data_IF_640102692817
#
_entry.id   IF_640102692817
#
_cell.length_a   1.000
_cell.length_b   1.000
_cell.length_c   1.000
_cell.angle_alpha   90.00
_cell.angle_beta   90.00
_cell.angle_gamma   90.00
#
_symmetry.space_group_name_H-M   'P 1'
#
loop_
_entity.id
_entity.type
_entity.pdbx_description
1 polymer ?
#
# COMPACT_ATOMS: atom_id res chain seq x y z
N UNK A 1 15.60 -14.54 -9.68
CA UNK A 1 15.11 -14.33 -8.47
C UNK A 1 13.70 -13.76 -8.66
N UNK A 2 13.12 -13.05 -9.96
CA UNK A 2 11.92 -12.55 -10.13
C UNK A 2 10.83 -13.35 -10.01
N UNK A 3 11.30 -14.54 -10.62
CA UNK A 3 9.99 -15.61 -10.85
C UNK A 3 9.90 -16.28 -9.57
N UNK A 4 10.64 -16.69 -9.10
CA UNK A 4 10.93 -16.91 -7.39
C UNK A 4 9.69 -16.20 -6.42
N UNK A 5 9.65 -14.68 -6.36
CA UNK A 5 8.96 -13.98 -5.49
C UNK A 5 7.45 -13.96 -6.26
N UNK A 6 7.42 -14.13 -7.22
CA UNK A 6 6.10 -14.28 -7.78
C UNK A 6 4.96 -15.39 -7.57
N UNK A 7 5.76 -16.62 -7.68
CA UNK A 7 5.18 -17.81 -7.22
C UNK A 7 5.29 -18.10 -5.61
N UNK A 8 5.79 -17.12 -4.96
CA UNK A 8 5.86 -16.92 -3.78
C UNK A 8 4.24 -16.60 -3.28
N UNK A 9 4.35 -14.80 -3.75
CA UNK A 9 3.16 -14.21 -3.49
C UNK A 9 1.84 -14.86 -3.63
N UNK A 10 1.72 -16.32 -4.83
CA UNK A 10 0.37 -17.24 -4.67
C UNK A 10 0.23 -18.27 -4.00
N UNK A 11 1.98 -18.71 -3.75
CA UNK A 11 1.87 -20.03 -3.10
C UNK A 11 1.53 -19.50 -1.80
N UNK A 12 1.91 -18.56 -0.67
CA UNK A 12 1.77 -18.11 0.57
C UNK A 12 0.10 -18.15 0.70
N UNK A 13 -0.69 -17.73 -0.53
CA UNK A 13 -2.28 -17.72 -0.38
C UNK A 13 -2.49 -18.94 -0.26
N UNK A 14 -1.99 -19.94 -0.75
CA UNK A 14 -2.72 -21.34 -0.71
C UNK A 14 -2.35 -22.39 0.34
N UNK A 15 -1.37 -22.33 1.07
CA UNK A 15 -0.11 -23.28 1.52
C UNK A 15 -1.01 -23.18 2.94
N UNK A 16 -1.51 -21.77 3.31
CA UNK A 16 -2.33 -21.99 4.89
C UNK A 16 -3.09 -22.75 5.13
N UNK A 17 -4.32 -23.04 4.32
CA UNK A 17 -5.57 -23.62 4.14
C UNK A 17 -5.54 -25.15 4.62
N UNK A 18 -4.48 -25.98 4.78
CA UNK A 18 -4.65 -27.19 4.88
C UNK A 18 -4.08 -27.93 6.41
N UNK A 19 -4.37 -27.15 7.04
CA UNK A 19 -4.16 -27.43 8.91
C UNK A 19 -4.88 -26.29 9.51
N UNK A 20 -6.35 -26.91 9.58
CA UNK A 20 -6.97 -26.87 10.90
C UNK A 20 -8.48 -27.20 10.73
N UNK A 21 -8.79 -28.12 11.13
CA UNK A 21 -9.87 -28.18 11.21
C UNK A 21 -10.60 -27.71 12.95
N UNK A 22 -10.93 -26.05 13.13
CA UNK A 22 -11.62 -26.25 14.01
C UNK A 22 -13.00 -24.99 13.61
N UNK A 23 -14.12 -25.38 14.01
CA UNK A 23 -15.11 -24.64 13.36
C UNK A 23 -15.06 -23.07 14.06
N UNK A 24 -14.52 -22.38 13.45
CA UNK A 24 -14.48 -20.92 13.13
C UNK A 24 -16.01 -20.64 13.92
N UNK A 25 -16.06 -19.68 14.96
CA UNK A 25 -17.63 -19.26 14.99
C UNK A 25 -18.03 -18.03 14.20
N UNK A 26 -18.71 -18.13 13.67
CA UNK A 26 -18.82 -16.88 12.51
C UNK A 26 -18.87 -15.77 12.94
N UNK A 27 -18.06 -14.83 13.38
CA UNK A 27 -18.12 -13.12 13.74
C UNK A 27 -17.28 -13.08 12.21
N UNK A 28 -18.70 -12.63 11.44
CA UNK A 28 -18.11 -11.14 10.34
C UNK A 28 -17.81 -11.97 8.64
N UNK A 29 -18.34 -12.36 8.28
CA UNK A 29 -17.93 -12.69 6.99
C UNK A 29 -18.23 -11.73 5.98
N UNK A 30 -17.24 -11.10 5.37
CA UNK A 30 -17.55 -9.93 4.65
C UNK A 30 -18.01 -10.24 2.96
N UNK A 31 -18.86 -9.79 2.19
CA UNK A 31 -19.30 -10.61 1.33
C UNK A 31 -18.68 -9.62 0.58
N UNK A 32 -18.38 -10.03 -0.95
CA UNK A 32 -17.77 -9.85 -1.95
C UNK A 32 -18.91 -9.38 -3.31
N UNK A 33 -18.98 -8.44 -3.05
CA UNK A 33 -20.15 -7.75 -3.61
C UNK A 33 -20.45 -5.62 -3.62
N UNK A 34 -21.01 -5.33 -4.31
CA UNK A 34 -20.35 -3.99 -4.93
C UNK A 34 -20.49 -3.07 -3.52
N UNK A 35 -21.29 -3.18 -2.03
CA UNK A 35 -21.16 -2.34 -1.36
C UNK A 35 -19.47 -2.35 -0.92
N UNK A 36 -19.48 -3.74 -0.74
CA UNK A 36 -18.17 -3.93 0.37
C UNK A 36 -16.92 -3.65 -0.61
N UNK A 37 -16.86 -3.68 -1.74
CA UNK A 37 -16.09 -4.10 -2.85
C UNK A 37 -16.54 -3.06 -4.23
N UNK A 38 -16.97 -1.99 -4.14
CA UNK A 38 -17.53 -1.03 -4.89
C UNK A 38 -16.63 -0.85 -6.42
N UNK A 39 -15.80 -1.34 -6.20
CA UNK A 39 -14.56 -0.94 -7.84
C UNK A 39 -14.75 -2.51 -8.40
N UNK A 40 -14.87 -2.38 -9.55
CA UNK A 40 -15.56 -3.92 -10.76
C UNK A 40 -13.81 -4.91 -10.70
N UNK A 41 -12.69 -3.80 -10.38
CA UNK A 41 -11.64 -4.73 -10.94
C UNK A 41 -10.76 -5.41 -9.75
N UNK A 42 -11.30 -4.59 -8.55
CA UNK A 42 -10.46 -4.66 -7.72
C UNK A 42 -11.58 -5.89 -6.75
N UNK A 43 -13.11 -6.19 -6.78
CA UNK A 43 -14.04 -6.98 -6.36
C UNK A 43 -13.75 -8.12 -7.40
N UNK A 44 -13.61 -8.31 -8.66
CA UNK A 44 -12.99 -9.34 -9.38
C UNK A 44 -12.28 -10.09 -8.99
N UNK A 45 -10.59 -9.33 -8.68
CA UNK A 45 -9.61 -10.06 -8.12
C UNK A 45 -9.82 -10.70 -6.98
N UNK A 46 -10.62 -9.84 -5.92
CA UNK A 46 -11.27 -10.90 -4.65
C UNK A 46 -11.80 -11.76 -4.91
N UNK A 47 -12.87 -11.84 -5.79
CA UNK A 47 -13.68 -12.92 -6.15
C UNK A 47 -12.29 -13.59 -6.56
N UNK A 48 -11.24 -13.74 -6.91
CA UNK A 48 -10.59 -15.12 -8.24
C UNK A 48 -9.37 -15.15 -7.09
N UNK A 49 -9.38 -14.29 -6.37
CA UNK A 49 -7.44 -15.07 -5.83
C UNK A 49 -7.65 -14.91 -4.18
N UNK A 50 -8.54 -14.04 -3.53
CA UNK A 50 -9.10 -14.17 -2.18
C UNK A 50 -9.73 -14.83 -1.40
N UNK A 51 -11.42 -15.24 -2.29
CA UNK A 51 -12.17 -15.86 -1.98
C UNK A 51 -12.21 -17.53 -2.56
N UNK A 52 -11.95 -18.35 -1.53
CA UNK A 52 -10.72 -19.19 -1.95
C UNK A 52 -11.72 -20.13 -1.91
N UNK A 53 -12.53 -20.42 -1.70
CA UNK A 53 -14.23 -21.61 -1.27
C UNK A 53 -15.26 -21.20 -2.33
N UNK A 54 -14.87 -19.94 -3.28
CA UNK A 54 -16.14 -19.51 -4.06
C UNK A 54 -17.65 -19.12 -3.09
N UNK A 55 -17.23 -19.22 -2.30
CA UNK A 55 -19.19 -18.43 -1.90
C UNK A 55 -19.45 -17.39 -1.58
N UNK A 56 -18.53 -16.39 -2.37
CA UNK A 56 -18.93 -14.66 -2.55
C UNK A 56 -19.10 -14.22 -1.34
N UNK A 57 -18.43 -14.82 -0.24
CA UNK A 57 -17.95 -14.46 1.10
C UNK A 57 -16.69 -14.22 1.71
N UNK A 58 -15.89 -13.35 2.26
CA UNK A 58 -14.41 -13.63 2.69
C UNK A 58 -14.82 -13.94 4.45
N UNK A 59 -14.12 -15.14 4.95
CA UNK A 59 -14.35 -15.71 6.21
C UNK A 59 -13.10 -14.69 6.91
N UNK A 60 -13.01 -14.51 8.00
CA UNK A 60 -11.90 -14.31 8.76
C UNK A 60 -10.62 -15.19 8.18
N UNK A 61 -10.39 -16.28 8.12
CA UNK A 61 -9.22 -17.20 7.74
C UNK A 61 -8.68 -16.55 6.26
N UNK A 62 -9.90 -16.43 4.98
CA UNK A 62 -9.76 -15.88 3.90
C UNK A 62 -8.65 -14.42 4.12
N UNK A 63 -9.44 -13.82 4.64
CA UNK A 63 -8.89 -12.39 4.98
C UNK A 63 -7.65 -11.97 5.95
N UNK A 64 -7.02 -12.95 6.51
CA UNK A 64 -5.34 -13.18 7.19
C UNK A 64 -4.93 -13.44 6.56
N UNK A 65 -5.11 -14.76 5.18
CA UNK A 65 -4.58 -15.23 4.61
C UNK A 65 -3.68 -14.13 3.61
N UNK A 66 -4.52 -13.33 3.57
CA UNK A 66 -4.11 -12.19 2.36
C UNK A 66 -2.86 -11.63 2.82
N UNK A 67 -1.54 -11.50 2.63
CA UNK A 67 -0.93 -10.60 2.55
C UNK A 67 0.10 -9.72 1.65
N UNK A 68 -0.32 -10.09 0.65
CA UNK A 68 -0.01 -9.54 -0.17
C UNK A 68 -1.18 -9.75 -1.58
N UNK A 69 -1.06 -7.99 -2.10
CA UNK A 69 -1.92 -7.96 -3.30
C UNK A 69 -0.87 -7.32 -4.25
N UNK A 70 -0.60 -8.03 -5.43
CA UNK A 70 0.12 -6.96 -6.56
C UNK A 70 -0.80 -6.94 -7.73
N UNK A 71 -1.70 -6.07 -8.40
CA UNK A 71 -2.32 -5.35 -9.22
C UNK A 71 -1.77 -5.50 -10.37
N UNK A 72 -0.25 -5.26 -10.32
CA UNK A 72 0.74 -4.53 -11.77
C UNK A 72 0.94 -6.25 -11.96
N UNK A 73 1.33 -7.11 -11.50
CA UNK A 73 1.73 -8.25 -11.72
C UNK A 73 0.46 -8.97 -12.33
N UNK A 74 -0.81 -8.71 -11.87
CA UNK A 74 -2.12 -9.56 -12.20
C UNK A 74 -2.35 -8.86 -13.60
N UNK A 75 -1.97 -7.38 -13.95
CA UNK A 75 -2.17 -6.34 -14.95
C UNK A 75 -3.55 -6.02 -14.86
N UNK A 76 -4.04 -5.75 -13.55
CA UNK A 76 -5.41 -5.21 -13.22
C UNK A 76 -5.16 -3.69 -12.68
N UNK A 77 -5.36 -3.22 -13.86
CA UNK A 77 -5.68 -1.89 -14.13
C UNK A 77 -7.14 -1.14 -14.28
N UNK A 78 -7.07 0.33 -14.13
CA UNK A 78 -7.78 1.41 -13.67
C UNK A 78 -8.98 1.13 -12.51
N UNK A 79 -7.96 0.54 -11.23
CA UNK A 79 -9.17 0.36 -10.24
C UNK A 79 -9.37 1.83 -9.56
N UNK A 80 -10.16 2.67 -9.43
CA UNK A 80 -10.52 3.20 -8.76
C UNK A 80 -11.09 3.90 -7.28
N UNK A 81 -11.15 2.73 -6.99
CA UNK A 81 -11.85 2.88 -5.64
C UNK A 81 -11.34 1.11 -4.78
N UNK A 82 -10.44 1.79 -3.75
CA UNK A 82 -9.64 0.72 -2.94
C UNK A 82 -10.89 -0.08 -1.73
N UNK A 83 -12.10 0.43 -1.61
CA UNK A 83 -12.47 0.17 -0.02
C UNK A 83 -13.31 -1.31 0.07
N UNK A 84 -12.90 -1.79 0.83
CA UNK A 84 -12.68 -3.14 1.30
C UNK A 84 -11.54 -3.78 1.11
N UNK A 85 -10.23 -2.86 1.07
CA UNK A 85 -8.86 -2.97 1.50
C UNK A 85 -8.35 -3.24 3.16
N UNK A 86 -9.47 -2.33 3.62
CA UNK A 86 -9.25 -2.62 5.15
C UNK A 86 -9.76 -3.82 5.60
N UNK A 87 -10.22 -5.21 4.62
CA UNK A 87 -10.25 -6.28 5.58
C UNK A 87 -9.25 -7.07 5.76
N UNK A 88 -8.40 -6.79 4.31
CA UNK A 88 -6.88 -7.55 5.10
C UNK A 88 -5.94 -7.05 6.07
N UNK A 89 -6.03 -7.40 6.97
CA UNK A 89 -5.82 -7.00 8.00
C UNK A 89 -4.31 -7.24 8.74
N UNK A 90 -3.80 -8.76 7.90
CA UNK A 90 -2.83 -8.96 7.61
C UNK A 90 -1.58 -9.09 6.63
N UNK A 91 -2.14 -7.44 6.06
CA UNK A 91 -1.53 -7.35 4.68
C UNK A 91 -0.25 -6.60 4.47
N UNK A 92 0.92 -7.47 4.33
CA UNK A 92 2.20 -6.87 4.40
C UNK A 92 2.43 -6.16 3.49
N UNK A 93 2.43 -6.48 2.03
CA UNK A 93 2.82 -5.80 0.47
C UNK A 93 1.09 -5.55 0.04
N UNK A 94 1.35 -3.96 -0.45
CA UNK A 94 0.50 -3.21 -1.87
C UNK A 94 1.45 -3.15 -2.97
N UNK A 95 0.97 -3.49 -4.16
CA UNK A 95 1.56 -2.82 -5.26
C UNK A 95 0.16 -2.79 -5.89
N UNK A 96 -0.22 -1.58 -6.16
CA UNK A 96 -1.73 -0.65 -6.81
C UNK A 96 -1.15 0.52 -7.94
N UNK A 97 0.43 -0.02 -8.71
CA UNK A 97 0.64 1.28 -9.48
C UNK A 97 0.11 1.48 -10.83
N UNK A 98 0.14 2.67 -11.17
CA UNK A 98 -0.57 2.92 -12.46
C UNK A 98 -2.33 2.81 -12.49
N UNK A 99 -2.75 2.61 -11.54
CA UNK A 99 -4.46 2.67 -11.21
C UNK A 99 -4.96 3.98 -11.37
N UNK A 100 -5.77 4.37 -11.19
CA UNK A 100 -6.88 5.55 -11.09
C UNK A 100 -7.62 6.01 -9.84
N UNK A 101 -6.87 5.34 -8.79
CA UNK A 101 -7.33 5.78 -7.62
C UNK A 101 -6.89 7.17 -6.98
N UNK A 102 -7.98 7.65 -6.54
CA UNK A 102 -8.04 9.35 -6.07
C UNK A 102 -7.97 9.38 -4.84
N UNK A 103 -8.14 8.49 -3.78
CA UNK A 103 -7.88 8.49 -2.33
C UNK A 103 -7.63 6.83 -2.25
N UNK A 104 -6.91 6.78 -1.24
CA UNK A 104 -6.62 5.80 -0.14
C UNK A 104 -6.43 5.71 1.06
N UNK A 105 -7.18 4.99 1.86
CA UNK A 105 -7.03 5.17 2.91
C UNK A 105 -6.24 4.02 4.04
N UNK A 106 -4.67 3.41 4.41
CA UNK A 106 -4.94 2.42 4.38
C UNK A 106 -4.27 2.64 6.40
N UNK A 107 -4.98 3.78 7.10
CA UNK A 107 -4.94 3.54 8.62
C UNK A 107 -5.16 2.28 9.46
N UNK A 108 -4.53 2.20 9.79
CA UNK A 108 -4.16 1.29 10.70
C UNK A 108 -3.97 -0.20 10.35
N UNK A 109 -3.66 -0.57 9.20
CA UNK A 109 -2.66 -1.61 8.49
C UNK A 109 -1.32 -1.48 9.07
N UNK A 110 -1.02 -1.70 10.32
CA UNK A 110 -0.46 -2.04 10.83
C UNK A 110 1.07 -3.03 10.61
N UNK A 111 0.70 -4.26 10.09
CA UNK A 111 1.71 -4.72 9.13
C UNK A 111 2.20 -4.84 8.14
N UNK A 112 1.37 -3.08 7.22
CA UNK A 112 1.97 -2.92 6.06
C UNK A 112 3.36 -2.81 5.61
N UNK A 113 4.52 -3.62 5.06
CA UNK A 113 5.65 -3.24 5.25
C UNK A 113 5.99 -2.42 3.73
N UNK A 114 4.93 -3.00 2.63
CA UNK A 114 5.72 -1.96 1.19
C UNK A 114 4.60 -1.61 0.77
N UNK A 115 4.57 0.09 0.24
CA UNK A 115 3.28 0.31 -0.92
C UNK A 115 3.70 1.14 -1.72
N UNK A 116 3.75 0.39 -2.81
CA UNK A 116 3.27 0.71 -4.20
C UNK A 116 2.27 1.23 -4.44
N UNK A 117 1.91 2.97 -4.79
CA UNK A 117 1.02 3.35 -5.49
C UNK A 117 1.29 4.01 -6.43
N UNK A 118 2.90 4.02 -7.29
CA UNK A 118 3.18 5.37 -7.93
C UNK A 118 2.28 5.03 -9.23
N UNK A 119 2.47 6.13 -10.06
CA UNK A 119 1.99 6.04 -11.47
C UNK A 119 0.15 6.67 -10.97
N UNK A 120 -0.16 6.47 -10.26
CA UNK A 120 -1.76 6.74 -9.62
C UNK A 120 -1.82 8.17 -9.56
N UNK A 121 -1.88 9.11 -11.21
CA UNK A 121 -2.22 10.47 -11.05
C UNK A 121 -3.06 11.22 -10.57
N UNK A 122 -3.96 10.07 -10.37
CA UNK A 122 -5.27 10.55 -9.61
C UNK A 122 -5.45 10.70 -8.00
N UNK A 123 -4.61 10.17 -7.63
CA UNK A 123 -4.37 10.04 -6.32
C UNK A 123 -3.72 11.37 -5.41
N UNK A 124 -5.26 11.89 -4.91
CA UNK A 124 -4.88 13.37 -4.01
C UNK A 124 -4.87 13.26 -2.36
N UNK A 125 -5.28 12.14 -1.95
CA UNK A 125 -5.75 11.69 -0.56
C UNK A 125 -5.02 10.58 -0.61
N UNK A 126 -3.71 10.27 0.36
CA UNK A 126 -3.23 9.00 1.20
C UNK A 126 -3.09 9.32 2.58
N UNK A 127 -3.88 8.29 3.03
CA UNK A 127 -3.75 8.37 4.68
C UNK A 127 -3.17 6.76 4.87
N UNK A 128 -1.86 6.99 5.83
CA UNK A 128 -0.84 6.22 6.13
C UNK A 128 -0.72 6.11 8.00
N UNK A 129 -1.75 6.93 8.60
CA UNK A 129 -1.55 6.68 10.01
C UNK A 129 -1.64 5.50 10.54
N UNK A 130 -0.91 5.42 11.61
CA UNK A 130 -0.98 4.05 12.43
C UNK A 130 0.20 2.43 10.85
N UNK A 131 0.51 2.97 9.83
CA UNK A 131 1.37 1.96 9.27
C UNK A 131 2.77 2.14 9.93
N UNK A 132 3.01 1.70 11.20
CA UNK A 132 3.94 1.61 11.85
C UNK A 132 4.90 0.70 11.56
N UNK A 133 4.59 -0.04 10.74
CA UNK A 133 5.76 -1.39 9.92
C UNK A 133 6.21 -0.93 8.22
N UNK A 134 5.56 -0.11 8.11
CA UNK A 134 5.55 0.37 6.71
C UNK A 134 7.69 0.95 6.43
N UNK A 135 8.01 0.17 5.64
CA UNK A 135 9.59 0.14 5.49
C UNK A 135 9.84 1.06 4.13
N UNK A 136 9.30 0.35 3.05
CA UNK A 136 8.92 1.15 1.64
C UNK A 136 7.75 2.02 1.06
N UNK A 137 7.52 3.09 0.97
CA UNK A 137 6.74 3.73 0.40
C UNK A 137 7.07 4.09 -0.93
N UNK A 138 6.60 4.04 -2.22
CA UNK A 138 6.29 4.68 -3.44
C UNK A 138 5.09 5.32 -3.74
N UNK A 139 5.06 6.31 -3.76
CA UNK A 139 4.07 7.37 -3.90
C UNK A 139 4.12 8.34 -5.06
N UNK A 140 5.54 7.88 -6.17
CA UNK A 140 5.75 8.70 -7.19
C UNK A 140 4.72 9.01 -8.34
N UNK A 141 4.31 9.96 -9.38
CA UNK A 141 4.09 10.76 -10.17
C UNK A 141 2.23 10.37 -9.87
N UNK A 142 1.92 10.96 -8.58
CA UNK A 142 0.80 11.18 -7.92
C UNK A 142 0.31 12.41 -8.13
N UNK A 143 -0.92 13.01 -7.58
CA UNK A 143 -1.41 13.92 -7.51
C UNK A 143 -1.29 14.60 -6.28
N UNK A 144 -0.76 14.24 -5.13
CA UNK A 144 -0.57 14.45 -3.94
C UNK A 144 0.27 16.11 -3.57
N UNK A 145 -0.80 16.97 -2.73
CA UNK A 145 -0.47 18.00 -2.36
C UNK A 145 0.41 17.94 -1.10
N UNK A 146 0.15 16.94 0.06
CA UNK A 146 0.51 16.29 0.99
C UNK A 146 0.74 15.43 1.21
N UNK A 147 1.79 15.04 2.10
CA UNK A 147 2.03 13.65 2.43
C UNK A 147 2.52 13.47 3.59
N UNK A 148 1.33 12.81 4.38
CA UNK A 148 1.50 12.60 6.25
C UNK A 148 2.42 11.61 6.27
N UNK A 149 3.31 11.29 6.85
CA UNK A 149 3.88 10.18 7.17
C UNK A 149 3.92 9.93 8.76
N UNK A 150 3.31 10.79 9.78
CA UNK A 150 3.36 10.61 11.15
C UNK A 150 2.82 8.56 11.04
N UNK A 151 3.44 8.61 12.05
CA UNK A 151 3.54 6.92 12.51
C UNK A 151 4.29 6.20 11.67
N UNK A 152 5.27 6.31 10.75
CA UNK A 152 5.37 5.37 9.68
C UNK A 152 7.35 5.66 9.86
N UNK A 153 7.20 4.99 11.13
CA UNK A 153 8.65 4.96 12.40
C UNK A 153 9.45 4.22 11.57
N UNK A 154 9.40 3.04 10.82
CA UNK A 154 10.09 1.61 10.11
C UNK A 154 10.52 2.59 8.61
N UNK A 155 10.35 3.23 8.14
CA UNK A 155 10.47 4.20 6.64
C UNK A 155 11.99 4.06 6.72
N UNK A 156 12.38 3.12 5.78
CA UNK A 156 13.37 2.97 4.80
C UNK A 156 13.63 3.89 3.64
N UNK A 157 12.80 4.19 2.65
CA UNK A 157 12.67 4.65 1.75
C UNK A 157 11.72 5.19 1.29
N UNK A 158 11.48 6.49 1.09
CA UNK A 158 10.18 7.31 0.41
C UNK A 158 10.98 7.85 -1.11
N UNK A 159 9.77 7.32 -1.78
CA UNK A 159 10.10 7.99 -3.20
C UNK A 159 8.52 8.64 -3.43
N UNK A 160 8.67 10.08 -3.94
CA UNK A 160 7.39 10.86 -3.66
C UNK A 160 7.72 12.14 -4.57
N UNK A 161 8.49 11.46 -5.71
CA UNK A 161 9.02 12.33 -6.75
C UNK A 161 7.59 12.81 -7.95
N UNK A 162 7.71 13.55 -8.40
CA UNK A 162 6.75 14.04 -9.21
C UNK A 162 5.05 13.95 -8.91
N UNK A 163 5.07 14.89 -7.73
CA UNK A 163 4.03 15.84 -7.54
C UNK A 163 3.21 16.80 -6.79
N UNK A 164 3.03 17.12 -6.33
CA UNK A 164 2.35 18.50 -5.74
C UNK A 164 3.11 18.94 -4.23
N UNK A 165 3.52 18.71 -3.74
CA UNK A 165 3.83 18.76 -2.18
C UNK A 165 4.33 20.04 -2.23
N UNK A 166 4.06 20.87 -1.16
CA UNK A 166 4.62 21.99 -1.28
C UNK A 166 5.71 22.43 0.70
N UNK A 167 5.16 20.85 1.35
CA UNK A 167 5.96 20.76 2.47
C UNK A 167 6.35 19.19 2.27
N UNK A 168 7.26 18.75 2.91
CA UNK A 168 7.79 17.42 3.32
C UNK A 168 8.64 17.25 4.59
N UNK A 169 7.52 16.60 5.48
CA UNK A 169 8.32 16.26 6.69
C UNK A 169 8.66 15.17 6.99
N UNK A 170 9.63 14.42 7.37
CA UNK A 170 10.35 13.26 7.55
C UNK A 170 11.04 12.61 8.64
N UNK A 171 10.45 13.83 9.84
CA UNK A 171 10.99 13.52 10.95
C UNK A 171 10.27 12.72 12.12
N UNK A 172 9.16 11.52 11.82
CA UNK A 172 8.95 10.46 11.98
C UNK A 172 9.67 8.99 10.98
N UNK A 173 10.41 9.52 10.38
CA UNK A 173 10.85 8.26 9.32
C UNK A 173 12.43 8.57 10.37
N UNK A 174 12.73 8.37 11.43
CA UNK A 174 14.27 8.60 11.80
C UNK A 174 15.48 7.02 10.95
N UNK A 175 15.36 6.15 10.84
CA UNK A 175 15.98 5.22 9.77
C UNK A 175 15.46 5.64 8.46
N UNK A 176 15.51 6.47 7.69
CA UNK A 176 15.41 6.89 6.36
C UNK A 176 16.91 6.76 5.67
N UNK A 177 17.27 5.26 4.79
CA UNK A 177 17.90 5.88 3.85
C UNK A 177 18.13 6.36 2.19
N UNK A 178 17.22 6.51 1.90
CA UNK A 178 16.29 6.75 0.60
C UNK A 178 15.54 7.64 0.66
N UNK A 179 15.56 8.81 0.53
CA UNK A 179 14.56 10.12 0.22
C UNK A 179 14.70 10.50 -1.60
N UNK A 180 13.95 10.22 -1.88
CA UNK A 180 13.16 10.39 -3.73
C UNK A 180 12.41 11.48 -3.44
N UNK A 181 12.41 13.11 -3.58
CA UNK A 181 11.40 13.27 -3.84
C UNK A 181 11.91 15.21 -4.73
N UNK A 182 12.31 14.54 -5.79
CA UNK A 182 12.25 15.37 -6.94
C UNK A 182 10.91 15.91 -7.42
N UNK A 183 11.02 16.99 -8.33
CA UNK A 183 10.17 17.20 -9.31
C UNK A 183 8.84 17.62 -8.54
N UNK A 184 8.57 18.77 -6.89
CA UNK A 184 7.50 18.89 -6.52
C UNK A 184 7.92 20.46 -6.33
N UNK A 185 7.17 20.76 -5.20
CA UNK A 185 7.08 22.89 -4.70
C UNK A 185 7.70 22.58 -3.42
N UNK A 186 8.44 21.53 -2.96
CA UNK A 186 9.26 22.08 -2.27
C UNK A 186 10.45 23.34 -1.36
N UNK A 187 9.98 24.31 -0.65
CA UNK A 187 10.95 25.56 -1.02
C UNK A 187 11.86 25.52 0.60
N UNK A 188 11.32 24.19 1.62
CA UNK A 188 12.81 23.66 2.55
C UNK A 188 12.41 22.09 2.52
N UNK A 189 13.29 21.48 3.20
CA UNK A 189 13.25 20.32 3.39
C UNK A 189 14.52 20.29 4.45
N UNK A 190 13.86 19.57 5.89
CA UNK A 190 14.51 19.20 7.29
C UNK A 190 15.14 17.74 6.99
N UNK A 191 16.64 17.78 6.82
CA UNK A 191 17.32 16.15 7.15
C UNK A 191 18.04 15.97 8.25
N UNK A 192 17.51 17.20 9.61
CA UNK A 192 18.18 16.95 10.72
C UNK A 192 18.17 15.71 11.61
N UNK A 193 18.86 15.33 11.63
CA UNK A 193 18.80 13.93 12.34
C UNK A 193 18.81 12.52 11.35
N UNK A 194 18.51 12.60 10.17
CA UNK A 194 18.38 11.20 9.71
C UNK A 194 19.95 10.95 9.05
N UNK A 195 20.74 10.25 10.11
CA UNK A 195 22.24 9.96 10.18
C UNK A 195 22.50 8.64 9.09
N UNK A 196 21.37 8.01 9.19
CA UNK A 196 21.09 7.07 8.05
C UNK A 196 21.08 7.42 6.42
N UNK A 197 21.26 8.66 6.19
CA UNK A 197 20.51 8.93 4.59
C UNK A 197 21.53 8.92 4.27
N UNK A 198 21.39 7.53 2.45
CA UNK A 198 22.78 7.25 2.16
C UNK A 198 22.42 7.79 0.51
N UNK A 199 21.03 8.46 0.14
CA UNK A 199 20.60 8.60 -0.97
C UNK A 199 19.17 9.95 -0.85
N UNK A 200 19.84 10.84 -1.77
CA UNK A 200 18.81 12.23 -1.60
C UNK A 200 18.64 12.56 -2.93
N UNK A 201 17.51 12.43 -3.68
CA UNK A 201 17.11 13.07 -5.29
C UNK A 201 16.48 14.46 -4.82
N UNK A 202 16.32 15.39 -4.67
CA UNK A 202 15.75 16.63 -4.33
C UNK A 202 15.08 17.55 -5.44
N UNK A 203 16.28 17.69 -6.67
CA UNK A 203 16.09 18.68 -8.03
C UNK A 203 14.82 18.58 -8.07
N UNK A 204 14.73 19.76 -9.10
CA UNK A 204 13.35 20.60 -9.61
C UNK A 204 12.30 20.62 -8.48
N UNK A 205 12.89 21.42 -7.29
CA UNK A 205 12.34 21.83 -6.35
C UNK A 205 12.03 23.37 -5.98
N UNK A 206 11.91 24.09 -5.15
CA UNK A 206 12.16 25.45 -4.84
C UNK A 206 13.01 25.71 -3.74
N UNK A 207 13.75 24.72 -3.42
CA UNK A 207 14.68 24.69 -1.97
C UNK A 207 15.43 25.87 -2.27
N UNK A 208 15.86 26.48 -1.02
CA UNK A 208 16.41 27.76 -0.42
C UNK A 208 17.44 27.61 0.36
#
# INVERSE_FOLDING_TARGET
MKHLKKTLCLLLAVVMLLALGVPAMATGEVPVDAEHFPDQALRTYVTDYCDTNKDNKLSAAECEAVQCIDLFEMKITKVADMTGIEHFTNLHELIACNNQIATLDLSGMTKLEKLDVSGCGKLQSLKLAGCSALTQLDASSCALTVLDLTGCSALKTVACSYNALTALDVSAAEKLTTLECSANRLTALDLSGHKELKVLTCSLNALT
#
